data_IF_277154900159
#
_entry.id   IF_277154900159
#
_cell.length_a   1.000
_cell.length_b   1.000
_cell.length_c   1.000
_cell.angle_alpha   90.00
_cell.angle_beta   90.00
_cell.angle_gamma   90.00
#
_symmetry.space_group_name_H-M   'P 1'
#
loop_
_entity.id
_entity.type
_entity.pdbx_description
1 polymer ?
#
# COMPACT_ATOMS: atom_id res chain seq x y z
N UNK A 1 -68.97 6.29 28.85
CA UNK A 1 -70.44 5.85 28.20
C UNK A 1 -70.35 6.66 26.74
N UNK A 2 -70.41 8.08 26.98
CA UNK A 2 -70.33 8.88 25.73
C UNK A 2 -69.53 8.70 24.65
N UNK A 3 -68.48 8.51 24.63
CA UNK A 3 -67.59 7.58 23.54
C UNK A 3 -67.93 6.84 22.87
N UNK A 4 -68.22 5.59 23.72
CA UNK A 4 -68.79 4.44 23.28
C UNK A 4 -70.28 4.69 22.49
N UNK A 5 -71.16 4.96 22.88
CA UNK A 5 -72.21 5.88 22.10
C UNK A 5 -72.00 6.39 20.56
N UNK A 6 -70.74 7.42 20.79
CA UNK A 6 -70.98 8.01 19.49
C UNK A 6 -70.35 6.95 18.32
N UNK A 7 -69.18 5.71 18.49
CA UNK A 7 -68.53 4.81 17.80
C UNK A 7 -69.53 3.64 17.55
N UNK A 8 -70.21 3.45 18.75
CA UNK A 8 -71.43 2.38 18.01
C UNK A 8 -72.29 3.29 16.76
N UNK A 9 -73.00 4.34 16.93
CA UNK A 9 -73.69 5.28 16.04
C UNK A 9 -73.14 5.65 15.25
N UNK A 10 -71.71 5.54 14.33
CA UNK A 10 -71.22 5.13 13.51
C UNK A 10 -70.62 4.40 13.05
N UNK A 11 -70.56 3.08 13.77
CA UNK A 11 -70.43 1.89 13.27
C UNK A 11 -71.74 1.12 12.58
N UNK A 12 -72.72 1.77 13.56
CA UNK A 12 -74.39 1.05 12.85
C UNK A 12 -74.33 1.82 12.03
N UNK A 13 -74.17 2.87 11.23
CA UNK A 13 -74.26 3.19 10.29
C UNK A 13 -74.19 2.45 9.24
N UNK A 14 -72.77 1.78 9.46
CA UNK A 14 -71.94 0.85 8.55
C UNK A 14 -72.20 -0.08 8.25
N UNK A 15 -72.78 -0.73 9.47
CA UNK A 15 -72.89 -2.12 9.60
C UNK A 15 -74.73 -2.58 9.49
N UNK A 16 -75.17 -1.64 9.53
CA UNK A 16 -76.80 -1.87 8.93
C UNK A 16 -77.04 -1.50 7.37
N UNK A 17 -75.78 -1.55 6.63
CA UNK A 17 -75.48 -1.67 5.15
C UNK A 17 -75.11 -2.94 4.60
N UNK A 18 -73.84 -3.47 6.02
CA UNK A 18 -73.27 -4.97 5.38
C UNK A 18 -74.40 -6.01 6.00
N UNK A 19 -75.06 -5.80 6.78
CA UNK A 19 -75.99 -6.68 7.97
C UNK A 19 -77.08 -6.12 7.96
N UNK A 20 -78.39 -6.46 7.00
CA UNK A 20 -79.14 -5.75 7.17
C UNK A 20 -80.30 -6.53 7.97
N UNK A 21 -80.52 -7.82 7.95
CA UNK A 21 -81.05 -8.62 8.56
C UNK A 21 -81.19 -8.83 10.33
N UNK A 22 -80.46 -7.62 10.76
CA UNK A 22 -80.15 -7.99 12.13
C UNK A 22 -81.04 -7.39 13.33
N UNK A 23 -81.74 -7.78 14.19
CA UNK A 23 -83.13 -7.42 14.59
C UNK A 23 -82.64 -5.96 15.63
N UNK A 24 -81.39 -6.09 15.78
CA UNK A 24 -80.78 -4.10 16.08
C UNK A 24 -81.64 -3.05 15.41
N UNK A 25 -81.78 -3.15 14.25
CA UNK A 25 -82.51 -2.08 13.41
C UNK A 25 -83.98 -2.07 13.30
N UNK A 26 -84.30 -2.83 13.99
CA UNK A 26 -86.07 -2.94 14.17
C UNK A 26 -85.90 -1.92 15.08
N UNK A 27 -85.29 -1.19 15.88
CA UNK A 27 -85.40 -0.93 17.42
C UNK A 27 -85.24 0.69 17.60
N UNK A 28 -85.74 1.39 18.08
CA UNK A 28 -85.37 3.06 18.11
C UNK A 28 -83.62 2.59 19.12
N UNK A 29 -83.17 4.12 18.43
CA UNK A 29 -83.32 4.91 17.79
C UNK A 29 -83.14 4.68 15.93
N UNK A 30 -82.50 3.47 15.55
CA UNK A 30 -82.49 3.22 14.38
C UNK A 30 -83.40 2.57 12.94
N UNK A 31 -84.71 3.10 13.41
CA UNK A 31 -85.69 3.49 12.90
C UNK A 31 -86.04 4.77 12.55
N UNK A 32 -85.36 5.82 13.47
CA UNK A 32 -85.62 7.04 13.11
C UNK A 32 -84.88 7.95 11.80
N UNK A 33 -86.10 8.64 11.46
CA UNK A 33 -85.76 9.38 10.21
C UNK A 33 -84.35 10.45 10.21
N UNK A 34 -83.96 10.88 11.64
CA UNK A 34 -82.31 11.06 12.09
C UNK A 34 -81.52 10.65 12.25
N UNK A 35 -81.64 9.47 12.09
CA UNK A 35 -80.60 7.99 12.36
C UNK A 35 -80.68 7.73 10.22
N UNK A 36 -81.59 7.69 10.10
CA UNK A 36 -81.37 7.53 8.32
C UNK A 36 -80.77 9.04 7.75
N UNK A 37 -80.97 9.99 8.05
CA UNK A 37 -80.36 11.12 7.57
C UNK A 37 -79.02 11.02 7.42
N UNK A 38 -78.84 10.79 8.98
CA UNK A 38 -77.41 10.51 9.18
C UNK A 38 -76.39 9.60 9.20
N UNK A 39 -77.17 8.24 8.46
CA UNK A 39 -76.75 7.39 7.72
C UNK A 39 -76.25 7.71 6.23
N UNK A 40 -77.09 8.12 5.96
CA UNK A 40 -77.22 8.50 3.96
C UNK A 40 -75.71 9.66 4.58
N UNK A 41 -76.03 10.91 5.02
CA UNK A 41 -74.30 12.29 5.14
C UNK A 41 -73.67 11.25 5.72
N UNK A 42 -72.99 9.66 6.82
CA UNK A 42 -71.79 9.64 6.48
C UNK A 42 -71.27 8.75 5.76
N UNK A 43 -72.51 8.21 5.01
CA UNK A 43 -71.96 7.18 3.99
C UNK A 43 -71.27 8.18 2.93
N UNK A 44 -72.33 9.24 2.94
CA UNK A 44 -71.76 10.44 1.33
C UNK A 44 -70.20 10.81 2.07
N UNK A 45 -70.17 11.27 3.07
CA UNK A 45 -68.64 11.88 3.99
C UNK A 45 -67.64 10.74 3.62
N UNK A 46 -67.92 9.11 4.02
CA UNK A 46 -66.73 8.76 3.62
C UNK A 46 -66.51 8.22 2.22
N UNK A 47 -67.52 7.93 1.27
CA UNK A 47 -66.90 7.88 -0.09
C UNK A 47 -66.65 9.55 -0.94
N UNK A 48 -66.81 10.72 -0.77
CA UNK A 48 -66.17 11.44 -0.86
C UNK A 48 -64.97 11.67 0.03
N UNK A 49 -64.74 11.11 0.96
CA UNK A 49 -63.37 11.24 1.79
C UNK A 49 -62.06 9.98 1.00
N UNK A 50 -60.97 10.82 0.52
CA UNK A 50 -60.02 9.96 -0.44
C UNK A 50 -59.37 9.36 0.57
N UNK A 51 -58.96 7.79 0.19
CA UNK A 51 -58.53 6.60 1.29
C UNK A 51 -57.26 7.32 1.37
N UNK A 52 -56.77 7.46 2.76
CA UNK A 52 -55.59 7.71 3.48
C UNK A 52 -54.14 7.03 2.69
N UNK A 53 -54.32 6.06 1.85
CA UNK A 53 -53.56 5.32 1.24
C UNK A 53 -53.21 6.02 -0.01
N UNK A 54 -54.40 6.51 -0.92
CA UNK A 54 -54.36 7.34 -2.41
C UNK A 54 -53.83 8.64 -1.43
N UNK A 55 -54.11 9.11 -0.82
CA UNK A 55 -53.32 10.45 -0.86
C UNK A 55 -51.74 10.29 0.05
N UNK A 56 -51.49 9.41 0.82
CA UNK A 56 -49.73 8.87 1.06
C UNK A 56 -49.15 8.41 -0.48
N UNK A 57 -50.19 7.72 -1.04
CA UNK A 57 -49.17 7.15 -2.39
C UNK A 57 -49.06 8.50 -3.41
N UNK A 58 -49.70 9.52 -3.74
CA UNK A 58 -50.17 10.89 -4.00
C UNK A 58 -49.16 11.55 -3.81
N UNK A 59 -48.91 11.80 -2.45
CA UNK A 59 -47.67 12.33 -2.10
C UNK A 59 -45.87 11.82 -1.85
N UNK A 60 -46.20 10.32 -2.16
CA UNK A 60 -44.77 9.92 -1.76
C UNK A 60 -44.44 9.36 -3.06
N UNK A 61 -45.36 9.25 -4.06
CA UNK A 61 -44.53 8.87 -5.61
C UNK A 61 -43.78 10.03 -6.40
N UNK A 62 -44.53 11.23 -6.24
CA UNK A 62 -43.43 12.32 -6.69
C UNK A 62 -42.28 12.47 -5.77
N UNK A 63 -42.19 12.21 -4.76
CA UNK A 63 -41.02 12.87 -3.71
C UNK A 63 -39.76 11.80 -4.25
N UNK A 64 -40.49 10.45 -4.23
CA UNK A 64 -39.79 9.46 -4.49
C UNK A 64 -39.41 10.13 -5.69
N UNK A 65 -39.97 10.00 -7.19
CA UNK A 65 -39.44 10.56 -8.27
C UNK A 65 -38.31 11.82 -8.13
N UNK A 66 -38.04 12.92 -7.31
CA UNK A 66 -37.55 13.59 -7.36
C UNK A 66 -35.83 13.51 -6.57
N UNK A 67 -36.06 12.57 -5.51
CA UNK A 67 -35.09 12.16 -5.30
C UNK A 67 -33.95 10.88 -6.36
N UNK A 68 -34.56 10.02 -6.67
CA UNK A 68 -34.25 9.11 -7.69
C UNK A 68 -33.71 10.66 -8.90
N UNK A 69 -34.32 11.48 -8.89
CA UNK A 69 -33.74 12.33 -10.62
C UNK A 69 -32.60 13.10 -9.45
N UNK A 70 -32.72 13.38 -8.62
CA UNK A 70 -31.37 13.99 -7.97
C UNK A 70 -30.27 13.35 -8.11
N UNK A 71 -30.48 11.70 -7.34
CA UNK A 71 -29.44 10.97 -6.91
C UNK A 71 -29.06 10.55 -8.90
N UNK A 72 -29.77 10.41 -9.71
CA UNK A 72 -29.17 10.12 -11.12
C UNK A 72 -28.35 11.32 -11.24
N UNK A 73 -29.06 12.75 -11.38
CA UNK A 73 -28.30 14.20 -11.27
C UNK A 73 -26.62 13.88 -10.67
N UNK A 74 -26.53 13.31 -9.06
CA UNK A 74 -25.43 14.02 -8.25
C UNK A 74 -24.60 12.45 -8.98
N UNK A 75 -25.23 11.35 -9.38
CA UNK A 75 -24.56 10.19 -10.21
C UNK A 75 -23.88 10.62 -11.53
N UNK A 76 -24.35 11.30 -12.24
CA UNK A 76 -23.59 11.32 -13.43
C UNK A 76 -22.60 12.55 -13.70
N UNK A 77 -22.80 13.36 -12.17
CA UNK A 77 -21.99 14.89 -12.29
C UNK A 77 -20.79 14.13 -11.47
N UNK A 78 -20.88 12.97 -10.76
CA UNK A 78 -19.55 12.68 -9.66
C UNK A 78 -18.75 11.65 -11.06
N UNK A 79 -19.45 10.92 -11.76
CA UNK A 79 -19.19 10.31 -13.16
C UNK A 79 -17.82 10.88 -13.94
N UNK A 80 -18.23 12.18 -14.56
CA UNK A 80 -17.65 13.34 -14.90
C UNK A 80 -16.98 14.12 -14.40
N UNK A 81 -16.80 14.12 -13.18
CA UNK A 81 -15.39 14.38 -12.20
C UNK A 81 -14.31 13.69 -11.98
N UNK A 82 -14.95 12.38 -11.72
CA UNK A 82 -14.16 11.17 -12.07
C UNK A 82 -13.22 10.91 -13.00
N UNK A 83 -13.76 11.23 -14.72
CA UNK A 83 -13.38 11.14 -15.92
C UNK A 83 -12.10 12.14 -15.81
N UNK A 84 -12.82 13.46 -15.62
CA UNK A 84 -11.81 14.66 -15.42
C UNK A 84 -10.46 14.30 -14.65
N UNK A 85 -10.99 13.95 -13.46
CA UNK A 85 -9.86 13.14 -12.36
C UNK A 85 -8.55 12.24 -13.01
N UNK A 86 -9.43 11.60 -13.61
CA UNK A 86 -8.73 10.47 -14.42
C UNK A 86 -7.34 11.07 -15.49
N UNK A 87 -8.36 11.74 -16.30
CA UNK A 87 -7.54 12.71 -17.32
C UNK A 87 -6.45 13.34 -16.91
N UNK A 88 -6.96 14.49 -16.08
CA UNK A 88 -5.21 14.98 -15.67
C UNK A 88 -4.12 14.21 -14.86
N UNK A 89 -5.00 13.24 -14.22
CA UNK A 89 -3.74 12.56 -13.68
C UNK A 89 -3.30 11.70 -14.97
N UNK A 90 -3.25 11.37 -16.09
CA UNK A 90 -2.74 10.77 -16.94
C UNK A 90 -2.04 11.64 -17.46
N UNK A 91 -2.51 12.88 -17.93
CA UNK A 91 -1.70 13.73 -18.40
C UNK A 91 -0.37 14.56 -17.47
N UNK A 92 0.03 14.00 -16.08
CA UNK A 92 1.05 14.21 -15.30
C UNK A 92 1.47 12.94 -15.41
N UNK A 93 1.35 11.59 -15.10
CA UNK A 93 1.86 10.53 -15.36
C UNK A 93 2.86 10.52 -17.01
N UNK A 94 2.32 10.92 -17.61
CA UNK A 94 2.71 11.21 -19.33
C UNK A 94 4.23 12.54 -19.10
N UNK A 95 3.83 13.55 -18.75
CA UNK A 95 4.45 14.29 -18.28
C UNK A 95 5.46 13.78 -17.53
N UNK A 96 5.28 13.22 -16.58
CA UNK A 96 6.64 12.23 -15.58
C UNK A 96 7.36 11.67 -16.14
N UNK A 97 6.75 10.66 -16.83
CA UNK A 97 7.45 9.47 -18.00
C UNK A 97 8.69 10.74 -19.13
N UNK A 98 7.74 11.52 -19.44
CA UNK A 98 8.91 12.31 -20.23
C UNK A 98 10.13 13.01 -19.69
N UNK A 99 9.67 13.32 -18.50
CA UNK A 99 10.84 14.28 -17.65
C UNK A 99 12.11 12.91 -16.96
N UNK A 100 11.56 12.03 -16.63
CA UNK A 100 12.37 10.77 -16.33
C UNK A 100 13.21 10.29 -17.31
N UNK A 101 12.52 10.19 -18.76
CA UNK A 101 13.22 9.52 -20.13
C UNK A 101 13.91 10.97 -20.32
N UNK A 102 13.78 12.07 -20.37
CA UNK A 102 14.69 12.87 -20.10
C UNK A 102 16.04 13.41 -19.14
N UNK A 103 15.68 12.93 -17.99
CA UNK A 103 17.28 12.32 -17.30
C UNK A 103 18.05 11.47 -17.52
N UNK A 104 17.18 10.21 -17.48
CA UNK A 104 18.18 8.96 -18.48
C UNK A 104 18.64 9.39 -19.09
N UNK A 105 18.37 10.31 -20.11
CA UNK A 105 19.10 10.47 -21.25
C UNK A 105 20.52 11.30 -20.94
N UNK A 106 19.91 12.56 -20.27
CA UNK A 106 21.15 13.58 -19.79
C UNK A 106 21.99 12.86 -19.04
N UNK A 107 21.51 11.73 -18.05
CA UNK A 107 22.44 10.49 -17.27
C UNK A 107 23.11 9.98 -17.93
N UNK A 108 22.98 9.08 -19.10
CA UNK A 108 24.28 8.10 -20.32
C UNK A 108 24.52 9.39 -20.81
N UNK A 109 24.32 10.26 -21.31
CA UNK A 109 24.85 11.25 -22.10
C UNK A 109 26.21 11.88 -21.24
N UNK A 110 26.35 11.77 -19.43
CA UNK A 110 27.47 12.13 -18.52
C UNK A 110 28.32 10.84 -18.47
N UNK A 111 27.52 10.02 -18.59
CA UNK A 111 28.29 8.67 -18.12
C UNK A 111 29.52 8.69 -19.54
N UNK A 112 29.12 8.80 -20.56
CA UNK A 112 29.75 8.47 -21.62
C UNK A 112 30.85 9.70 -21.80
N UNK A 113 30.48 10.99 -21.23
CA UNK A 113 31.49 12.34 -21.49
C UNK A 113 33.12 11.73 -20.17
N UNK A 114 32.05 11.19 -19.66
CA UNK A 114 33.18 11.06 -18.06
C UNK A 114 33.84 9.70 -18.46
N UNK A 115 33.49 8.62 -19.16
CA UNK A 115 34.44 7.26 -19.94
C UNK A 115 35.10 7.93 -20.73
N UNK A 116 34.62 8.90 -21.71
CA UNK A 116 35.87 9.73 -22.88
C UNK A 116 36.89 10.93 -22.18
N UNK A 117 36.40 10.79 -21.14
CA UNK A 117 37.20 11.64 -19.67
C UNK A 117 38.31 10.65 -19.34
N UNK A 118 37.92 9.69 -19.20
CA UNK A 118 38.89 8.76 -18.76
C UNK A 118 39.78 7.90 -19.55
N UNK A 119 39.31 7.65 -20.33
CA UNK A 119 40.06 7.26 -22.01
C UNK A 119 40.91 8.32 -21.76
N UNK A 120 40.84 9.74 -22.30
CA UNK A 120 41.80 10.44 -22.61
C UNK A 120 43.04 10.33 -21.66
N UNK A 121 42.48 10.14 -19.83
CA UNK A 121 43.75 10.54 -19.18
C UNK A 121 43.97 9.32 -18.97
N UNK A 122 44.05 8.14 -19.25
CA UNK A 122 44.92 7.10 -19.34
C UNK A 122 45.44 6.99 -20.43
N UNK A 123 45.18 7.71 -21.89
CA UNK A 123 46.33 7.96 -22.94
C UNK A 123 47.08 8.70 -22.57
N UNK A 124 47.07 9.60 -21.68
CA UNK A 124 48.00 10.97 -21.13
C UNK A 124 49.31 10.12 -20.58
N UNK A 125 48.58 9.56 -19.19
CA UNK A 125 49.36 8.88 -18.52
C UNK A 125 50.09 7.73 -19.04
N UNK A 126 49.99 6.85 -20.35
CA UNK A 126 50.68 6.09 -20.98
C UNK A 126 51.87 7.34 -21.59
N UNK A 127 51.53 7.89 -22.55
CA UNK A 127 52.44 8.95 -23.22
C UNK A 127 53.41 9.64 -22.04
N UNK A 128 52.82 10.15 -20.96
CA UNK A 128 53.83 10.18 -20.15
C UNK A 128 54.96 8.79 -19.62
N UNK A 129 54.41 8.13 -19.55
CA UNK A 129 54.94 7.07 -19.17
C UNK A 129 56.09 6.30 -19.96
N UNK A 130 55.71 6.56 -21.11
CA UNK A 130 56.78 6.21 -22.37
C UNK A 130 57.49 7.53 -22.63
N UNK A 131 57.44 8.52 -22.44
CA UNK A 131 58.27 9.58 -22.21
C UNK A 131 59.05 9.37 -21.12
N UNK A 132 58.97 8.77 -19.72
CA UNK A 132 59.86 8.71 -18.74
C UNK A 132 60.87 7.70 -19.37
N UNK A 133 60.23 7.07 -19.56
CA UNK A 133 61.03 5.68 -20.07
C UNK A 133 62.05 5.99 -21.00
N UNK A 134 61.69 6.53 -22.12
CA UNK A 134 62.52 6.66 -23.23
C UNK A 134 63.45 8.18 -22.68
N UNK A 135 63.38 8.89 -21.78
CA UNK A 135 64.40 9.66 -20.65
C UNK A 135 65.48 9.33 -20.14
N UNK A 136 64.73 8.04 -19.28
CA UNK A 136 65.61 7.21 -18.50
C UNK A 136 66.40 6.31 -19.61
N UNK A 137 66.17 5.83 -20.88
CA UNK A 137 66.88 5.39 -21.77
C UNK A 137 67.82 6.40 -22.26
N UNK A 138 67.55 7.24 -22.93
CA UNK A 138 68.19 8.31 -23.03
C UNK A 138 69.81 9.00 -22.20
N UNK A 139 69.06 8.42 -20.78
CA UNK A 139 69.95 8.90 -19.64
C UNK A 139 71.43 7.86 -19.49
N UNK A 140 70.58 6.64 -19.63
CA UNK A 140 71.42 5.74 -19.21
C UNK A 140 72.40 5.37 -20.27
N UNK A 141 71.92 5.79 -21.34
CA UNK A 141 72.53 5.84 -22.96
C UNK A 141 74.14 7.18 -22.92
N UNK A 142 73.60 8.01 -21.72
CA UNK A 142 74.48 9.00 -21.67
C UNK A 142 75.58 8.72 -20.76
N UNK A 143 75.28 7.87 -20.00
CA UNK A 143 76.02 7.68 -18.78
C UNK A 143 76.99 6.70 -19.32
N UNK A 144 76.60 5.68 -20.34
CA UNK A 144 77.36 4.42 -21.00
C UNK A 144 78.29 5.49 -21.62
N UNK A 145 78.35 6.08 -22.39
CA UNK A 145 79.46 7.08 -22.92
C UNK A 145 80.00 7.64 -22.16
N UNK A 146 79.34 8.15 -21.13
CA UNK A 146 80.61 9.04 -20.41
C UNK A 146 81.11 7.74 -19.79
N UNK A 147 81.20 6.57 -19.24
CA UNK A 147 82.05 5.36 -18.49
C UNK A 147 82.77 5.28 -19.38
N UNK A 148 82.35 4.89 -20.60
CA UNK A 148 82.92 4.26 -22.09
C UNK A 148 84.31 5.18 -21.96
N UNK A 149 83.92 6.43 -22.22
CA UNK A 149 85.30 7.54 -21.86
C UNK A 149 86.23 7.76 -20.89
N UNK A 150 85.62 7.47 -19.72
CA UNK A 150 86.09 7.44 -18.82
C UNK A 150 87.36 6.83 -18.76
N UNK A 151 86.52 5.34 -18.97
CA UNK A 151 87.59 3.69 -18.79
C UNK A 151 88.34 3.69 -19.86
N UNK A 152 88.40 4.50 -21.19
CA UNK A 152 89.37 4.75 -22.59
C UNK A 152 90.37 5.63 -21.87
N UNK A 153 90.20 6.95 -21.18
CA UNK A 153 90.93 7.48 -20.66
C UNK A 153 92.22 6.91 -19.02
N UNK A 154 91.18 6.15 -18.63
CA UNK A 154 91.98 5.26 -17.31
C UNK A 154 92.43 4.05 -18.09
N UNK A 155 92.62 3.64 -18.86
CA UNK A 155 93.48 2.84 -19.84
C UNK A 155 94.57 3.46 -20.30
N UNK A 156 94.20 4.77 -21.14
CA UNK A 156 95.17 5.53 -21.61
C UNK A 156 96.18 5.71 -20.50
N UNK A 157 95.56 6.21 -19.15
CA UNK A 157 96.06 6.84 -18.58
C UNK A 157 96.86 5.32 -17.71
N UNK A 158 96.25 4.27 -17.80
CA UNK A 158 96.93 2.65 -17.24
C UNK A 158 98.36 2.65 -18.24
N UNK A 159 97.99 2.78 -19.20
CA UNK A 159 99.37 2.38 -20.35
C UNK A 159 100.49 3.43 -19.95
N UNK A 160 100.02 4.38 -19.91
CA UNK A 160 101.60 5.87 -19.22
C UNK A 160 101.77 4.98 -18.06
N UNK A 161 101.02 4.83 -16.94
CA UNK A 161 100.97 4.72 -15.88
C UNK A 161 102.19 2.72 -16.18
N UNK A 162 102.21 2.16 -17.02
CA UNK A 162 102.86 1.02 -17.47
C UNK A 162 104.28 1.37 -18.12
N UNK A 163 103.83 2.58 -18.82
CA UNK A 163 105.32 2.92 -19.66
C UNK A 163 105.58 3.59 -18.33
N UNK A 164 105.39 3.86 -17.64
CA UNK A 164 106.17 4.58 -16.11
C UNK A 164 106.73 3.83 -15.47
N UNK A 165 106.11 2.50 -15.13
CA UNK A 165 106.45 1.74 -14.39
C UNK A 165 107.80 0.45 -14.76
N UNK A 166 108.42 0.34 -15.66
CA UNK A 166 109.28 -0.11 -16.30
C UNK A 166 111.05 -0.27 -15.80
N UNK A 167 110.90 0.16 -13.77
CA UNK A 167 111.77 -0.28 -13.16
C UNK A 167 111.29 -1.15 -11.21
N UNK A 168 111.68 -2.10 -11.30
CA UNK A 168 112.03 -2.79 -10.31
C UNK A 168 110.86 -4.06 -10.10
N UNK A 169 111.29 -5.29 -9.94
CA UNK A 169 110.84 -6.01 -9.07
C UNK A 169 111.10 -6.43 -7.56
N UNK A 170 110.46 -7.49 -6.58
CA UNK A 170 109.19 -8.22 -6.35
C UNK A 170 109.08 -8.08 -4.80
N UNK A 171 108.16 -7.91 -4.43
CA UNK A 171 107.59 -9.39 -3.22
C UNK A 171 106.09 -9.52 -3.11
N UNK A 172 105.67 -10.74 -2.92
CA UNK A 172 105.30 -11.94 -1.95
C UNK A 172 103.79 -11.34 -1.66
N UNK A 173 102.41 -11.44 -1.78
CA UNK A 173 101.90 -12.78 -0.70
C UNK A 173 100.21 -12.61 -1.65
N UNK A 174 99.81 -14.07 -1.72
CA UNK A 174 98.09 -14.81 -1.41
C UNK A 174 97.57 -14.81 -0.38
N UNK A 175 96.35 -15.02 -0.09
CA UNK A 175 95.18 -15.56 -1.45
C UNK A 175 93.61 -15.01 -1.19
N UNK A 176 92.88 -15.31 -2.09
CA UNK A 176 91.25 -15.03 -2.09
C UNK A 176 90.28 -15.98 -1.21
N UNK A 177 89.54 -16.45 -1.55
CA UNK A 177 87.92 -15.49 -1.79
C UNK A 177 86.29 -15.62 -0.79
N UNK A 178 85.23 -15.88 -0.96
CA UNK A 178 84.43 -14.75 -1.98
C UNK A 178 83.24 -14.42 -1.43
N UNK A 179 82.45 -13.52 -2.55
CA UNK A 179 81.31 -12.76 -2.68
C UNK A 179 80.07 -13.70 -2.23
N UNK A 180 78.96 -12.55 -2.57
CA UNK A 180 78.03 -11.93 -2.66
C UNK A 180 77.26 -10.77 -2.41
N UNK A 181 77.07 -9.70 -2.70
CA UNK A 181 75.12 -8.83 -2.96
C UNK A 181 74.68 -8.15 -1.87
N UNK A 182 74.84 -7.14 -2.54
CA UNK A 182 73.47 -6.30 -2.45
C UNK A 182 73.61 -4.59 -2.33
N UNK A 183 73.02 -3.90 -3.26
CA UNK A 183 72.69 -2.63 -3.69
C UNK A 183 72.24 -1.48 -2.19
N UNK A 184 72.34 -0.47 -2.50
CA UNK A 184 71.70 0.29 -1.26
C UNK A 184 70.25 0.82 -2.48
N UNK A 185 69.02 1.02 -1.50
CA UNK A 185 67.66 1.37 -2.19
C UNK A 185 67.56 2.95 -1.62
N UNK A 186 66.81 3.56 -2.76
CA UNK A 186 66.37 5.12 -2.61
C UNK A 186 65.04 5.42 -1.86
N UNK A 187 65.57 6.52 -0.96
CA UNK A 187 64.03 7.20 -0.86
C UNK A 187 64.25 8.76 -1.91
N UNK A 188 62.38 9.50 -1.73
CA UNK A 188 61.31 9.16 -0.84
C UNK A 188 59.76 9.66 -1.32
N UNK A 189 59.01 9.36 -0.44
CA UNK A 189 57.67 10.16 -0.62
C UNK A 189 56.40 9.72 -1.34
N UNK A 190 55.73 8.95 -0.98
CA UNK A 190 54.68 10.33 -0.34
C UNK A 190 52.96 8.99 0.18
N UNK A 191 52.46 9.37 1.63
CA UNK A 191 51.27 10.14 1.28
C UNK A 191 50.60 9.79 2.45
N UNK A 192 50.36 11.24 2.91
CA UNK A 192 49.23 11.85 3.53
C UNK A 192 48.92 10.85 5.14
N UNK A 193 48.64 11.61 6.49
CA UNK A 193 48.15 11.50 7.62
C UNK A 193 46.58 12.62 7.63
N UNK A 194 45.63 12.43 7.92
CA UNK A 194 44.78 13.05 8.86
C UNK A 194 43.50 13.57 8.66
N UNK A 195 42.85 12.99 9.74
CA UNK A 195 41.68 13.56 10.06
C UNK A 195 39.96 12.90 9.25
N UNK A 196 39.27 12.53 9.84
CA UNK A 196 38.82 12.61 11.76
C UNK A 196 37.27 13.94 10.94
N UNK A 197 36.25 13.47 10.91
CA UNK A 197 35.64 14.84 11.31
C UNK A 197 33.88 13.99 11.54
N UNK A 198 33.27 14.37 12.60
CA UNK A 198 32.00 13.72 13.38
C UNK A 198 30.95 13.44 12.02
N UNK A 199 30.25 12.84 12.31
CA UNK A 199 28.53 13.07 11.43
C UNK A 199 27.62 13.18 12.99
N UNK A 200 26.89 14.72 12.84
CA UNK A 200 25.90 14.74 14.00
C UNK A 200 24.90 13.78 14.03
N UNK A 201 23.58 13.79 14.85
CA UNK A 201 22.57 13.14 15.19
C UNK A 201 21.23 12.92 14.70
N UNK A 202 20.42 12.08 13.95
CA UNK A 202 19.05 12.10 13.62
C UNK A 202 18.08 12.53 14.75
N UNK A 203 17.62 13.99 14.32
CA UNK A 203 16.37 14.39 15.32
C UNK A 203 15.24 13.02 15.33
N UNK A 204 15.12 12.44 16.25
CA UNK A 204 13.60 12.26 16.78
C UNK A 204 13.06 12.84 17.06
N UNK A 205 11.80 13.30 16.81
CA UNK A 205 10.80 13.88 17.93
C UNK A 205 9.95 12.53 18.48
N UNK A 206 9.86 12.27 19.61
CA UNK A 206 8.96 11.73 20.38
C UNK A 206 8.09 12.34 21.18
N UNK A 207 7.14 12.34 21.15
CA UNK A 207 5.66 12.71 22.66
C UNK A 207 5.45 14.02 22.42
N UNK A 208 4.31 14.67 22.39
CA UNK A 208 3.34 13.72 23.41
C UNK A 208 2.34 14.68 23.71
N UNK A 209 1.26 13.52 23.77
CA UNK A 209 -0.28 14.11 24.50
C UNK A 209 -0.97 15.90 24.43
N UNK A 210 -2.20 15.94 24.06
CA UNK A 210 -3.63 15.47 24.65
C UNK A 210 -4.32 16.16 24.16
N UNK A 211 -5.93 15.66 23.77
CA UNK A 211 -6.70 16.05 24.46
C UNK A 211 -8.22 15.25 24.16
N UNK A 212 -8.86 14.79 24.95
CA UNK A 212 -10.03 14.08 24.99
C UNK A 212 -11.11 15.22 24.41
N UNK A 213 -11.93 15.15 23.62
CA UNK A 213 -13.77 15.33 23.88
C UNK A 213 -14.53 14.18 23.15
N UNK A 214 -15.51 13.89 24.81
CA UNK A 214 -16.44 13.09 24.39
C UNK A 214 -17.20 13.86 23.99
N UNK A 215 -18.29 13.88 23.19
CA UNK A 215 -19.51 13.44 23.48
C UNK A 215 -20.19 12.14 22.30
N UNK A 216 -20.95 11.27 22.73
CA UNK A 216 -22.52 11.33 23.57
C UNK A 216 -23.09 10.85 22.26
N UNK A 217 -23.49 10.41 21.52
CA UNK A 217 -25.02 9.70 21.58
C UNK A 217 -25.92 10.03 20.33
N UNK A 218 -26.66 9.72 19.73
CA UNK A 218 -27.32 8.30 19.90
C UNK A 218 -27.71 8.14 18.25
N UNK A 219 -27.72 7.26 17.39
CA UNK A 219 -28.83 6.38 16.63
C UNK A 219 -29.07 4.42 16.93
N UNK A 220 -29.60 4.46 17.19
CA UNK A 220 -30.72 3.13 17.34
C UNK A 220 -30.85 2.25 15.96
N UNK A 221 -30.54 1.28 16.13
CA UNK A 221 -30.91 -0.07 15.07
C UNK A 221 -32.19 -0.05 14.67
N UNK A 222 -32.53 -0.10 13.28
CA UNK A 222 -33.99 -0.77 13.12
C UNK A 222 -33.20 -1.95 12.10
N UNK A 223 -33.18 -3.20 12.71
CA UNK A 223 -32.38 -4.14 10.73
C UNK A 223 -33.86 -4.64 10.84
N UNK A 224 -34.40 -4.82 9.14
CA UNK A 224 -34.89 -5.59 8.34
C UNK A 224 -34.34 -6.21 7.40
N UNK A 225 -34.53 -7.42 7.71
CA UNK A 225 -33.63 -8.88 7.27
C UNK A 225 -34.64 -8.73 5.86
N UNK A 226 -34.05 -9.13 4.79
CA UNK A 226 -34.97 -9.30 3.34
C UNK A 226 -33.99 -10.37 2.72
N UNK A 227 -34.54 -11.78 2.67
CA UNK A 227 -33.75 -12.66 1.83
C UNK A 227 -34.31 -13.22 0.51
N UNK A 228 -33.95 -13.26 -0.53
CA UNK A 228 -34.65 -13.56 -1.98
C UNK A 228 -34.40 -15.09 -1.88
N UNK A 229 -35.25 -15.20 -2.80
CA UNK A 229 -35.67 -17.26 -3.38
C UNK A 229 -35.08 -17.12 -4.34
N UNK A 230 -34.41 -18.37 -4.32
CA UNK A 230 -33.58 -19.34 -5.39
C UNK A 230 -34.81 -19.18 -6.57
N UNK A 231 -33.92 -18.79 -8.17
CA UNK A 231 -34.07 -19.88 -9.58
C UNK A 231 -33.41 -19.92 -10.44
N UNK A 232 -33.64 -20.85 -10.95
CA UNK A 232 -33.00 -22.65 -11.63
C UNK A 232 -31.78 -21.68 -13.04
N UNK A 233 -30.96 -23.01 -12.76
CA UNK A 233 -30.61 -23.16 -14.14
C UNK A 233 -30.97 -23.06 -15.85
N UNK A 234 -29.99 -22.47 -16.75
CA UNK A 234 -29.93 -22.46 -18.11
C UNK A 234 -29.21 -21.88 -18.82
N UNK A 235 -28.27 -21.85 -19.78
CA UNK A 235 -27.86 -22.97 -20.54
C UNK A 235 -26.26 -22.65 -20.72
N UNK A 236 -25.89 -23.67 -21.26
CA UNK A 236 -24.37 -23.76 -21.65
C UNK A 236 -24.27 -23.18 -23.27
N UNK A 237 -22.90 -21.94 -23.39
CA UNK A 237 -22.11 -22.52 -25.03
C UNK A 237 -21.01 -21.98 -24.56
N UNK A 238 -20.16 -23.39 -25.17
CA UNK A 238 -18.61 -23.59 -24.93
C UNK A 238 -18.55 -22.51 -26.77
N UNK A 239 -17.50 -22.14 -27.12
CA UNK A 239 -16.26 -21.50 -26.86
C UNK A 239 -15.95 -20.76 -27.76
N UNK A 240 -14.63 -19.72 -27.57
CA UNK A 240 -13.08 -19.68 -28.08
C UNK A 240 -12.72 -18.55 -27.36
N UNK A 241 -11.27 -18.79 -27.00
CA UNK A 241 -10.47 -18.05 -26.55
C UNK A 241 -10.03 -16.61 -26.84
N UNK A 242 -10.84 -15.42 -26.31
CA UNK A 242 -9.80 -14.06 -27.03
C UNK A 242 -9.23 -14.04 -25.85
N UNK A 243 -7.87 -13.42 -26.07
CA UNK A 243 -6.82 -12.88 -25.56
C UNK A 243 -6.93 -12.31 -24.02
N UNK A 244 -6.35 -12.04 -23.30
CA UNK A 244 -6.33 -11.41 -22.17
C UNK A 244 -6.09 -9.51 -22.40
N UNK A 245 -7.80 -9.25 -22.57
CA UNK A 245 -7.58 -7.81 -22.08
C UNK A 245 -6.91 -7.27 -20.64
N UNK A 246 -6.49 -6.34 -20.62
CA UNK A 246 -6.00 -5.50 -19.61
C UNK A 246 -6.90 -5.05 -18.80
N UNK A 247 -7.45 -5.99 -18.11
CA UNK A 247 -8.51 -5.82 -16.99
C UNK A 247 -7.95 -3.57 -16.29
N UNK A 248 -8.68 -2.92 -16.86
CA UNK A 248 -8.49 -1.79 -16.20
C UNK A 248 -9.03 -1.68 -14.81
N UNK A 249 -7.78 -2.05 -13.90
CA UNK A 249 -7.89 -2.44 -12.61
C UNK A 249 -8.54 -0.99 -11.82
N UNK A 250 -9.87 -0.38 -11.97
CA UNK A 250 -10.21 0.38 -10.88
C UNK A 250 -9.71 0.52 -9.47
N UNK A 251 -9.65 1.41 -8.96
CA UNK A 251 -8.20 1.65 -7.37
C UNK A 251 -9.29 1.31 -7.13
N UNK A 252 -8.79 -0.18 -6.12
CA UNK A 252 -9.03 -1.43 -5.41
C UNK A 252 -9.55 -0.68 -3.95
N UNK A 253 -10.05 0.75 -2.91
CA UNK A 253 -9.99 0.74 -1.88
C UNK A 253 -10.04 0.17 -0.81
N UNK A 254 -9.16 0.09 0.15
CA UNK A 254 -9.31 -0.62 1.12
C UNK A 254 -10.86 -1.18 2.08
N UNK A 255 -11.49 -0.03 1.40
CA UNK A 255 -13.10 -0.08 2.16
C UNK A 255 -14.05 -1.29 1.40
N UNK A 256 -13.80 -0.98 0.13
CA UNK A 256 -13.57 -2.12 -1.06
C UNK A 256 -13.59 -3.87 -0.74
N UNK A 257 -12.25 -3.38 -0.41
CA UNK A 257 -11.92 -5.13 -0.19
C UNK A 257 -12.08 -5.21 0.82
N UNK A 258 -12.56 -4.34 2.54
CA UNK A 258 -13.03 -5.03 3.53
C UNK A 258 -14.58 -5.45 3.72
N UNK A 259 -15.92 -4.99 2.28
CA UNK A 259 -16.72 -5.48 2.38
C UNK A 259 -16.89 -6.90 1.86
N UNK A 260 -16.10 -7.30 1.49
CA UNK A 260 -15.54 -8.74 1.16
C UNK A 260 -15.05 -9.69 1.70
N UNK A 261 -14.17 -9.32 2.64
CA UNK A 261 -13.51 -9.97 3.83
C UNK A 261 -14.17 -9.95 4.69
N UNK A 262 -14.66 -11.27 5.36
CA UNK A 262 -15.56 -11.77 6.47
C UNK A 262 -14.78 -12.87 7.45
N UNK A 263 -13.81 -13.48 7.15
CA UNK A 263 -12.97 -14.04 7.95
C UNK A 263 -11.38 -13.86 7.89
N UNK A 264 -11.11 -14.24 8.89
CA UNK A 264 -9.30 -14.10 9.17
C UNK A 264 -8.59 -14.81 7.99
N UNK A 265 -9.21 -15.75 7.48
CA UNK A 265 -8.22 -16.45 6.25
C UNK A 265 -8.59 -15.77 5.63
N UNK A 266 -9.46 -15.36 4.87
CA UNK A 266 -10.11 -14.18 3.67
C UNK A 266 -8.83 -13.18 3.91
N UNK A 267 -9.06 -12.39 5.17
CA UNK A 267 -8.27 -11.52 5.61
C UNK A 267 -6.22 -11.75 5.51
N UNK A 268 -5.92 -12.67 5.53
CA UNK A 268 -4.92 -13.34 5.56
C UNK A 268 -4.35 -13.12 3.76
N UNK A 269 -5.46 -13.80 2.88
CA UNK A 269 -4.97 -13.84 1.89
C UNK A 269 -5.34 -12.31 1.03
N UNK A 270 -6.35 -11.87 1.38
CA UNK A 270 -5.79 -10.11 0.86
C UNK A 270 -5.14 -9.22 1.15
N UNK A 271 -4.49 -9.87 2.53
CA UNK A 271 -3.14 -9.08 3.08
C UNK A 271 -1.97 -9.17 2.41
N UNK A 272 -1.60 -10.34 2.26
CA UNK A 272 0.21 -10.99 2.00
C UNK A 272 -0.34 -11.05 0.45
N UNK A 273 -1.05 -12.08 0.14
CA UNK A 273 -1.17 -12.46 -1.48
C UNK A 273 -1.62 -11.53 -2.73
N UNK A 274 -2.82 -10.84 -1.93
CA UNK A 274 -4.00 -9.77 -2.87
C UNK A 274 -4.89 -10.75 -3.96
N UNK A 275 -5.83 -10.36 -4.17
CA UNK A 275 -6.87 -10.76 -4.98
C UNK A 275 -6.94 -10.30 -6.05
N UNK A 276 -8.25 -10.79 -7.07
CA UNK A 276 -8.18 -10.09 -8.22
C UNK A 276 -7.39 -9.36 -9.49
N UNK A 277 -5.91 -9.83 -9.05
CA UNK A 277 -4.95 -9.64 -9.86
C UNK A 277 -4.25 -8.58 -9.29
N UNK A 278 -4.76 -7.50 -7.83
CA UNK A 278 -4.01 -6.35 -7.51
C UNK A 278 -3.01 -7.21 -6.35
N UNK A 279 -2.13 -6.27 -5.78
CA UNK A 279 -1.23 -6.87 -5.39
C UNK A 279 -1.73 -7.08 -3.72
N UNK A 280 -1.23 -7.62 -2.18
CA UNK A 280 -1.48 -7.47 -1.19
C UNK A 280 -1.49 -6.24 -0.57
N UNK A 281 -2.72 -6.21 0.30
CA UNK A 281 -2.34 -4.75 0.88
C UNK A 281 -1.43 -4.46 1.50
N UNK A 282 -0.62 -5.11 2.16
CA UNK A 282 0.43 -5.20 3.04
C UNK A 282 1.42 -4.34 2.22
N UNK A 283 2.03 -5.05 0.80
CA UNK A 283 2.94 -4.43 -0.24
C UNK A 283 2.28 -3.15 -0.72
N UNK A 284 0.83 -2.94 -0.97
CA UNK A 284 0.06 -1.96 -1.09
C UNK A 284 0.49 -0.70 -0.46
N UNK A 285 1.01 -0.89 1.11
CA UNK A 285 0.91 -0.03 2.20
C UNK A 285 2.33 0.01 2.03
N UNK A 286 3.38 -0.61 2.03
CA UNK A 286 4.88 -0.04 1.91
C UNK A 286 5.29 0.32 0.23
N UNK A 287 4.32 0.21 -0.83
CA UNK A 287 4.34 0.78 -1.78
C UNK A 287 3.62 2.29 -1.82
N UNK A 288 2.88 2.79 -0.56
CA UNK A 288 2.31 3.73 -0.54
C UNK A 288 1.15 4.23 -1.04
N UNK A 289 0.95 3.41 -1.58
CA UNK A 289 -0.64 3.72 -2.45
C UNK A 289 -1.55 4.27 -1.76
N UNK A 290 -2.25 5.22 -2.24
CA UNK A 290 -3.05 6.50 -1.54
C UNK A 290 -4.25 6.40 -2.25
N UNK A 291 -4.32 4.75 -3.03
CA UNK A 291 -5.95 4.40 -3.41
C UNK A 291 -6.19 3.59 -2.14
N UNK A 292 -5.35 2.96 -1.00
CA UNK A 292 -6.10 2.39 -0.09
C UNK A 292 -6.61 3.28 0.76
N UNK A 293 -6.22 4.88 1.19
CA UNK A 293 -6.49 5.79 2.43
C UNK A 293 -7.41 6.53 1.59
N UNK A 294 -8.13 6.04 0.41
CA UNK A 294 -9.27 6.89 -0.34
C UNK A 294 -10.56 6.82 0.60
N UNK A 295 -10.99 8.01 1.27
CA UNK A 295 -12.16 8.08 2.08
C UNK A 295 -11.63 8.35 3.64
N UNK A 296 -9.71 8.12 3.94
CA UNK A 296 -9.19 9.09 5.07
C UNK A 296 -9.17 7.92 6.30
N UNK A 297 -10.09 9.30 7.20
CA UNK A 297 -10.41 8.39 8.45
C UNK A 297 -10.79 7.10 8.60
N UNK A 298 -11.64 6.80 7.73
CA UNK A 298 -12.42 5.38 8.05
C UNK A 298 -11.32 4.22 7.26
N UNK A 299 -10.87 4.80 5.95
CA UNK A 299 -9.85 3.65 5.56
C UNK A 299 -8.52 3.27 6.59
N UNK A 300 -8.12 4.25 7.03
CA UNK A 300 -6.99 4.18 8.17
C UNK A 300 -7.27 3.37 9.45
N UNK A 301 -8.34 3.39 9.78
CA UNK A 301 -8.87 2.72 11.16
C UNK A 301 -9.40 0.95 10.59
N UNK A 302 -9.62 1.13 9.30
CA UNK A 302 -9.98 -0.22 8.99
C UNK A 302 -8.10 -0.94 8.65
N UNK A 303 -7.45 0.10 8.78
CA UNK A 303 -5.65 -0.81 8.33
C UNK A 303 -5.25 -0.66 9.79
N UNK A 304 -5.96 0.03 10.40
CA UNK A 304 -5.17 -0.19 12.27
C UNK A 304 -5.56 -1.71 12.43
N UNK A 305 -7.20 -1.59 12.52
CA UNK A 305 -7.78 -2.84 12.93
C UNK A 305 -7.37 -4.27 12.04
N UNK A 306 -6.84 -3.76 10.90
CA UNK A 306 -6.43 -5.30 10.15
C UNK A 306 -5.16 -5.79 10.51
N UNK A 307 -4.22 -4.54 10.38
CA UNK A 307 -3.00 -4.88 11.40
C UNK A 307 -2.95 -5.91 12.73
N UNK A 308 -4.34 -5.60 13.58
CA UNK A 308 -4.03 -5.78 14.84
C UNK A 308 -4.25 -7.67 14.78
N UNK A 309 -5.43 -7.71 13.91
CA UNK A 309 -5.69 -9.39 13.77
C UNK A 309 -4.43 -9.75 13.13
N UNK A 310 -4.10 -9.23 12.25
CA UNK A 310 -2.77 -9.76 11.71
C UNK A 310 -1.87 -10.62 12.23
N UNK A 311 -1.74 -8.83 12.88
CA UNK A 311 -0.35 -9.17 14.10
C UNK A 311 -0.94 -10.31 15.07
N UNK A 312 -1.52 -11.05 15.50
CA UNK A 312 -1.93 -12.02 16.31
C UNK A 312 -2.02 -12.95 15.60
N UNK A 313 -2.27 -13.21 13.91
CA UNK A 313 -1.82 -14.57 13.65
C UNK A 313 -0.18 -14.68 13.31
N UNK A 314 0.66 -13.45 12.65
CA UNK A 314 2.09 -13.69 13.07
C UNK A 314 2.56 -14.01 14.03
N UNK A 315 2.00 -13.68 15.35
CA UNK A 315 2.22 -14.05 16.79
C UNK A 315 2.23 -16.07 16.93
N UNK A 316 0.81 -16.08 16.46
CA UNK A 316 0.83 -17.70 16.22
C UNK A 316 1.88 -18.39 15.51
N UNK A 317 2.06 -17.94 14.37
CA UNK A 317 2.91 -18.60 13.42
C UNK A 317 4.30 -19.00 14.19
N UNK A 318 5.01 -17.66 14.70
CA UNK A 318 6.50 -17.15 15.34
C UNK A 318 6.19 -17.93 16.53
N UNK A 319 5.30 -17.77 17.57
CA UNK A 319 6.11 -18.24 19.13
C UNK A 319 5.62 -19.84 19.10
N UNK A 320 4.09 -19.92 18.03
CA UNK A 320 3.91 -21.79 18.57
C UNK A 320 4.48 -22.38 17.04
N UNK A 321 4.63 -22.19 15.99
CA UNK A 321 5.18 -22.69 14.97
C UNK A 321 3.67 -23.23 14.14
N UNK A 322 2.66 -22.51 14.13
CA UNK A 322 1.35 -22.82 13.67
C UNK A 322 1.56 -22.10 12.25
N UNK A 323 1.19 -23.07 10.94
CA UNK A 323 1.30 -22.57 9.62
C UNK A 323 -0.17 -21.41 9.70
N UNK A 324 0.27 -20.28 8.98
CA UNK A 324 -0.17 -19.20 8.61
C UNK A 324 -1.89 -19.61 8.90
N UNK A 325 -2.08 -20.54 7.96
CA UNK A 325 -3.80 -21.26 7.38
C UNK A 325 -4.17 -21.88 8.35
N UNK A 326 -3.25 -22.72 9.54
CA UNK A 326 -4.24 -23.22 10.55
C UNK A 326 -4.47 -22.59 11.71
N UNK A 327 -3.76 -21.30 11.53
CA UNK A 327 -4.02 -20.34 12.72
C UNK A 327 -4.65 -19.55 12.41
N UNK A 328 -5.40 -18.63 10.96
CA UNK A 328 -6.46 -18.29 10.43
C UNK A 328 -7.63 -19.24 10.18
N UNK A 329 -7.50 -20.54 10.16
CA UNK A 329 -8.88 -21.41 10.59
C UNK A 329 -9.32 -21.66 12.12
N UNK A 330 -8.22 -21.75 12.70
CA UNK A 330 -8.41 -21.72 14.34
C UNK A 330 -9.24 -20.47 14.57
N UNK A 331 -8.20 -19.41 14.30
CA UNK A 331 -9.29 -18.17 14.77
C UNK A 331 -10.88 -17.91 13.85
N UNK A 332 -10.63 -18.48 12.82
CA UNK A 332 -12.31 -18.57 12.21
C UNK A 332 -12.95 -18.87 12.97
N UNK A 333 -12.90 -20.78 13.79
CA UNK A 333 -13.42 -21.38 14.24
C UNK A 333 -13.94 -20.74 15.79
N UNK A 334 -12.95 -19.96 16.08
CA UNK A 334 -13.33 -19.44 17.42
C UNK A 334 -14.11 -17.95 17.12
N UNK A 335 -13.66 -17.60 16.31
CA UNK A 335 -15.27 -16.35 15.83
C UNK A 335 -16.31 -16.94 15.79
N UNK A 336 -16.79 -18.21 14.91
CA UNK A 336 -18.15 -18.64 14.58
C UNK A 336 -18.51 -18.95 15.99
N UNK A 337 -17.67 -19.82 16.74
CA UNK A 337 -18.22 -20.20 18.10
C UNK A 337 -19.03 -18.82 19.36
N UNK A 338 -18.01 -17.89 19.11
CA UNK A 338 -18.20 -16.43 20.06
C UNK A 338 -19.23 -15.86 19.17
N UNK A 339 -19.86 -15.81 17.92
CA UNK A 339 -20.56 -15.08 17.22
C UNK A 339 -19.99 -13.45 17.07
N UNK A 340 -18.67 -13.43 17.28
CA UNK A 340 -17.89 -12.08 17.00
C UNK A 340 -17.71 -11.92 15.51
N UNK A 341 -17.46 -10.67 14.77
CA UNK A 341 -17.22 -10.48 13.96
C UNK A 341 -15.49 -9.81 13.55
N UNK A 342 -14.72 -9.79 12.27
CA UNK A 342 -13.43 -9.42 12.40
C UNK A 342 -13.35 -7.87 13.15
N UNK A 343 -14.39 -7.41 12.86
CA UNK A 343 -14.43 -5.45 13.61
C UNK A 343 -14.43 -5.83 15.44
N UNK A 344 -15.04 -6.63 15.42
CA UNK A 344 -14.94 -7.28 17.57
C UNK A 344 -13.90 -7.62 17.82
N UNK A 345 -13.63 -8.54 16.72
CA UNK A 345 -11.95 -9.05 17.36
C UNK A 345 -11.19 -8.06 17.07
N UNK A 346 -10.87 -7.16 16.02
CA UNK A 346 -9.67 -6.37 16.43
C UNK A 346 -10.15 -5.66 17.43
N UNK A 347 -10.94 -4.81 17.61
CA UNK A 347 -11.48 -3.84 18.67
C UNK A 347 -11.27 -4.65 20.62
N UNK A 348 -11.41 -6.21 20.47
CA UNK A 348 -11.36 -6.85 21.72
C UNK A 348 -9.57 -7.17 21.89
N UNK A 349 -9.22 -7.26 20.78
CA UNK A 349 -7.08 -7.49 20.46
C UNK A 349 -6.79 -6.23 21.04
N UNK A 350 -7.63 -5.58 20.71
CA UNK A 350 -6.66 -3.69 21.09
C UNK A 350 -6.34 -3.74 22.54
N UNK A 351 -7.02 -4.33 23.69
CA UNK A 351 -6.66 -4.45 25.34
C UNK A 351 -5.87 -5.74 25.27
N UNK A 352 -4.43 -5.43 25.72
CA UNK A 352 -3.54 -6.35 26.01
C UNK A 352 -4.40 -7.99 26.88
N UNK A 353 -5.05 -7.65 28.02
CA UNK A 353 -4.98 -8.38 28.55
C UNK A 353 -6.32 -9.35 28.05
N UNK A 354 -7.14 -8.89 27.14
CA UNK A 354 -8.23 -9.58 26.65
C UNK A 354 -7.46 -10.14 25.09
N UNK A 355 -6.77 -9.99 24.62
CA UNK A 355 -5.82 -10.26 23.83
C UNK A 355 -4.78 -11.46 24.22
N UNK A 356 -4.59 -11.49 25.65
CA UNK A 356 -3.87 -12.47 25.96
C UNK A 356 -4.74 -14.03 26.58
N UNK A 357 -6.01 -12.93 27.22
CA UNK A 357 -6.94 -14.38 27.33
C UNK A 357 -7.95 -15.26 26.31
N UNK A 358 -7.53 -14.41 25.04
CA UNK A 358 -8.26 -15.15 23.63
C UNK A 358 -7.21 -15.59 22.93
N UNK A 359 -5.74 -15.23 23.37
CA UNK A 359 -4.57 -16.29 22.74
C UNK A 359 -4.70 -17.24 23.15
N UNK A 360 -5.29 -17.60 24.68
CA UNK A 360 -5.26 -18.79 25.81
C UNK A 360 -6.13 -19.33 25.35
N UNK A 361 -7.52 -18.62 24.63
CA UNK A 361 -8.43 -20.13 24.36
C UNK A 361 -8.66 -20.16 23.18
N UNK A 362 -7.75 -19.55 22.32
CA UNK A 362 -7.46 -20.51 20.91
C UNK A 362 -6.62 -21.45 21.36
N UNK A 363 -5.56 -21.62 22.28
CA UNK A 363 -4.99 -22.84 22.13
C UNK A 363 -5.24 -24.08 22.95
N UNK A 364 -6.07 -23.46 24.12
CA UNK A 364 -7.06 -24.34 24.65
C UNK A 364 -7.83 -25.10 23.88
N UNK A 365 -8.49 -24.61 22.56
CA UNK A 365 -9.55 -25.22 21.67
C UNK A 365 -8.92 -26.03 20.57
N UNK A 366 -7.45 -26.22 20.42
CA UNK A 366 -7.11 -27.03 19.55
C UNK A 366 -5.68 -28.36 20.10
N UNK A 367 -5.80 -28.32 21.36
CA UNK A 367 -5.50 -29.06 22.04
C UNK A 367 -6.42 -29.96 22.41
#
# INVERSE_FOLDING_TARGET
MRWLRVVLLQDAALLSSSFPSLPIWSVEPFTSEDFRTFRSELVSKISDTPHPLEVTITELIPRLGHALADLRASSAETTEAFKQAVSAQQVDIERLHHSLERAVTMLSDSIERRDRADESRANVQQVVMSSICALAGASSSLQSTHTLQHEQQQQTLQMLVRLLATNTLPALADPSPPVPHLSPSTVPSTVASSSSTPLPPLPMPSHEYAAAASIASDTERTSTSFAPPPTRTASSVSAVPSASQPSILLPRTILCIAAKVNTVSQLAVEWYAGKDGYMGVFARLEAKDEALDAKGAAARKQICRWRRVVGVLEELESQRGWSRDAAARAMDTQLKKNKHGLRTLADNIAKDDARAAWMALLVAATS
#
